data_IF_576843116325
#
_entry.id   IF_576843116325
#
_cell.length_a   1.000
_cell.length_b   1.000
_cell.length_c   1.000
_cell.angle_alpha   90.00
_cell.angle_beta   90.00
_cell.angle_gamma   90.00
#
_symmetry.space_group_name_H-M   'P 1'
#
loop_
_entity.id
_entity.type
_entity.pdbx_description
1 polymer ?
#
# COMPACT_ATOMS: atom_id res chain seq x y z
N UNK A 1 -7.58 -2.73 -9.80
CA UNK A 1 -6.87 -3.89 -8.72
C UNK A 1 -6.61 -4.90 -9.19
N UNK A 2 -5.61 -5.50 -9.67
CA UNK A 2 -5.72 -6.96 -10.33
C UNK A 2 -5.22 -7.92 -8.78
N UNK A 3 -5.79 -8.92 -8.52
CA UNK A 3 -5.48 -9.99 -7.48
C UNK A 3 -5.17 -11.19 -8.67
N UNK A 4 -3.26 -11.21 -8.02
CA UNK A 4 -2.79 -12.57 -9.19
C UNK A 4 -2.83 -13.58 -8.42
N UNK A 5 -3.59 -13.97 -7.30
CA UNK A 5 -3.29 -15.31 -6.85
C UNK A 5 -2.31 -15.56 -5.83
N UNK A 6 -1.79 -16.36 -5.28
CA UNK A 6 -1.01 -16.89 -4.19
C UNK A 6 -1.15 -15.64 -3.46
N UNK A 7 -2.36 -15.58 -2.46
CA UNK A 7 -2.28 -14.20 -1.71
C UNK A 7 -1.51 -12.39 -2.45
N UNK A 8 -1.45 -12.24 -3.21
CA UNK A 8 -0.23 -11.53 -4.28
C UNK A 8 -1.84 -10.36 -4.69
N UNK A 9 -1.64 -9.50 -4.62
CA UNK A 9 -2.61 -8.25 -5.43
C UNK A 9 -1.74 -6.85 -5.78
N UNK A 10 -2.40 -6.69 -6.86
CA UNK A 10 -1.37 -5.35 -7.46
C UNK A 10 -2.39 -3.94 -7.14
N UNK A 11 -1.89 -3.32 -7.40
CA UNK A 11 -2.95 -2.00 -7.58
C UNK A 11 -2.04 -0.92 -8.33
N UNK A 12 -2.75 -0.31 -9.24
CA UNK A 12 -2.26 1.20 -9.78
C UNK A 12 -3.12 2.33 -9.68
N UNK A 13 -2.14 3.59 -9.48
CA UNK A 13 -3.68 4.63 -8.99
C UNK A 13 -2.90 5.78 -9.81
N UNK A 14 -3.81 6.78 -10.28
CA UNK A 14 -2.84 8.01 -10.60
C UNK A 14 -3.11 9.44 -9.55
N UNK A 15 -2.01 9.56 -9.07
CA UNK A 15 -2.12 10.34 -7.91
C UNK A 15 -0.81 11.69 -8.38
N UNK A 16 -1.73 13.04 -7.56
CA UNK A 16 -1.54 14.25 -7.85
C UNK A 16 -0.80 14.46 -6.07
N UNK A 17 0.50 14.68 -6.49
CA UNK A 17 0.79 14.78 -4.93
C UNK A 17 0.80 16.15 -4.84
N UNK A 18 0.50 16.69 -5.44
CA UNK A 18 0.71 18.62 -4.71
C UNK A 18 -0.78 18.79 -4.62
N UNK A 19 -1.86 18.66 -4.95
CA UNK A 19 -3.37 18.32 -4.33
C UNK A 19 -3.58 17.07 -2.85
N UNK A 20 -2.82 16.67 -3.48
CA UNK A 20 -2.88 15.71 -1.78
C UNK A 20 -1.93 15.97 -0.55
N UNK A 21 -1.42 17.53 -0.73
CA UNK A 21 -0.55 17.91 0.02
C UNK A 21 -1.26 19.01 0.77
N UNK A 22 -1.63 18.10 2.36
CA UNK A 22 -1.85 18.56 3.66
C UNK A 22 -0.76 17.71 4.63
N UNK A 23 -0.64 18.54 5.00
CA UNK A 23 1.01 18.79 6.29
C UNK A 23 2.46 18.43 6.03
N UNK A 24 2.95 19.74 5.98
CA UNK A 24 4.14 20.03 6.27
C UNK A 24 5.41 18.92 6.47
N UNK A 25 6.48 19.56 5.79
CA UNK A 25 7.76 19.27 6.04
C UNK A 25 8.97 18.85 4.76
N UNK A 26 9.98 19.53 4.55
CA UNK A 26 11.04 19.41 3.26
C UNK A 26 10.90 18.34 2.90
N UNK A 27 10.88 18.17 1.67
CA UNK A 27 11.16 16.54 1.25
C UNK A 27 12.37 15.90 0.72
N UNK A 28 13.06 15.22 1.63
CA UNK A 28 14.08 14.52 2.15
C UNK A 28 15.74 14.73 0.66
N UNK A 29 15.08 14.64 -0.38
CA UNK A 29 15.78 14.75 -2.16
C UNK A 29 15.42 15.43 -2.80
N UNK A 30 16.38 15.94 -4.24
CA UNK A 30 15.48 16.31 -5.42
C UNK A 30 14.76 15.80 -5.91
N UNK A 31 15.08 14.26 -6.28
CA UNK A 31 14.62 13.58 -6.77
C UNK A 31 12.79 13.14 -6.57
N UNK A 32 12.79 13.11 -5.34
CA UNK A 32 11.50 12.95 -4.99
C UNK A 32 10.34 14.21 -5.27
N UNK A 33 11.23 15.29 -5.69
CA UNK A 33 10.57 16.25 -5.67
C UNK A 33 10.24 16.62 -7.00
N UNK A 34 10.71 16.16 -7.66
CA UNK A 34 10.10 15.82 -9.85
C UNK A 34 9.14 15.01 -9.52
N UNK A 35 9.28 13.63 -9.07
CA UNK A 35 8.04 12.37 -8.75
C UNK A 35 6.72 13.09 -8.09
N UNK A 36 7.02 14.06 -7.44
CA UNK A 36 5.96 14.62 -6.92
C UNK A 36 5.47 15.81 -7.63
N UNK A 37 6.00 16.18 -8.35
CA UNK A 37 5.37 17.48 -9.44
C UNK A 37 4.31 16.84 -10.40
N UNK A 38 3.26 17.29 -10.16
CA UNK A 38 2.01 16.64 -11.53
C UNK A 38 1.45 14.94 -10.93
N UNK A 39 0.26 15.09 -11.83
CA UNK A 39 -0.18 13.45 -11.84
C UNK A 39 0.90 12.50 -12.25
N UNK A 40 1.39 11.22 -10.99
CA UNK A 40 1.71 10.17 -11.30
C UNK A 40 1.29 8.94 -10.88
N UNK A 41 1.49 8.23 -12.11
CA UNK A 41 1.10 6.51 -11.86
C UNK A 41 2.22 6.07 -10.52
N UNK A 42 1.27 5.71 -9.62
CA UNK A 42 1.99 4.65 -9.04
C UNK A 42 1.51 3.10 -9.31
N UNK A 43 2.49 2.18 -9.27
CA UNK A 43 2.13 0.99 -8.93
C UNK A 43 2.80 0.22 -7.79
N UNK A 44 1.49 -0.57 -7.07
CA UNK A 44 2.13 -1.23 -5.90
C UNK A 44 1.62 -2.66 -5.83
N UNK A 45 2.80 -3.83 -5.54
CA UNK A 45 2.40 -5.34 -5.60
C UNK A 45 2.83 -5.55 -4.10
N UNK A 46 1.29 -6.27 -3.27
CA UNK A 46 1.29 -6.27 -1.92
C UNK A 46 1.20 -7.85 -1.49
N UNK A 47 1.65 -8.52 -0.91
CA UNK A 47 1.14 -9.89 -0.66
C UNK A 47 0.52 -9.76 1.39
N UNK A 48 -0.71 -10.52 1.25
CA UNK A 48 -1.90 -10.87 2.25
C UNK A 48 -1.37 -12.23 3.22
N UNK A 49 -1.18 -12.08 4.12
CA UNK A 49 -1.08 -13.02 5.41
C UNK A 49 -1.77 -13.09 6.01
N UNK A 50 -2.66 -13.93 6.05
CA UNK A 50 -3.57 -14.24 7.29
C UNK A 50 -4.49 -15.72 7.87
N UNK A 51 -4.67 -15.97 8.88
CA UNK A 51 -4.66 -16.86 9.34
C UNK A 51 -5.09 -16.74 11.02
N UNK A 52 -5.90 -17.58 11.51
CA UNK A 52 -6.27 -17.29 13.11
C UNK A 52 -6.80 -16.01 13.31
N UNK A 53 -7.49 -15.57 12.33
CA UNK A 53 -8.38 -14.52 12.52
C UNK A 53 -7.89 -13.27 12.71
N UNK A 54 -6.05 -13.21 12.26
CA UNK A 54 -5.54 -11.87 12.01
C UNK A 54 -4.83 -11.86 10.40
N UNK A 55 -4.64 -10.43 9.87
CA UNK A 55 -4.12 -10.57 8.57
C UNK A 55 -2.94 -9.56 8.68
N UNK A 56 -2.14 -9.74 8.02
CA UNK A 56 -0.88 -8.59 7.82
C UNK A 56 -0.99 -8.18 6.01
N UNK A 57 -0.72 -7.35 5.67
CA UNK A 57 -0.02 -6.72 4.24
C UNK A 57 0.64 -6.39 4.23
N UNK A 58 1.39 -7.36 3.23
CA UNK A 58 3.37 -6.28 3.48
C UNK A 58 3.48 -6.02 2.03
N UNK A 59 4.07 -5.00 1.84
CA UNK A 59 4.12 -4.55 0.09
C UNK A 59 5.79 -4.85 -0.14
N UNK A 60 5.54 -6.08 -0.78
CA UNK A 60 6.53 -6.42 -2.03
C UNK A 60 7.30 -5.29 -2.86
N UNK A 61 6.45 -4.36 -3.57
CA UNK A 61 7.05 -3.30 -4.55
C UNK A 61 5.94 -2.16 -4.78
N UNK A 62 6.63 -0.77 -4.43
CA UNK A 62 6.25 0.30 -4.86
C UNK A 62 7.02 1.20 -6.23
N UNK A 63 6.30 1.48 -7.39
CA UNK A 63 6.90 2.19 -7.94
C UNK A 63 6.11 3.57 -8.65
N UNK A 64 6.52 4.82 -8.48
CA UNK A 64 6.15 6.14 -9.21
C UNK A 64 6.60 6.38 -10.96
N UNK A 65 5.96 6.57 -11.72
CA UNK A 65 5.93 6.76 -12.80
C UNK A 65 7.30 5.52 -13.26
N UNK A 66 7.04 4.29 -13.12
CA UNK A 66 8.08 3.37 -13.25
C UNK A 66 8.98 2.98 -12.83
N UNK A 67 9.32 4.14 -11.73
CA UNK A 67 10.48 3.85 -11.11
C UNK A 67 10.37 3.03 -9.30
N UNK A 68 11.43 2.39 -9.07
CA UNK A 68 11.26 1.70 -7.94
C UNK A 68 11.45 2.92 -6.68
N UNK A 69 10.60 2.36 -6.09
CA UNK A 69 10.62 3.24 -4.76
C UNK A 69 11.13 2.52 -3.41
N UNK A 70 12.16 2.52 -2.88
CA UNK A 70 12.49 1.50 -1.51
C UNK A 70 13.34 2.05 -0.42
N UNK A 71 13.16 2.02 0.51
CA UNK A 71 13.90 2.19 1.96
C UNK A 71 13.17 3.51 2.12
N UNK A 72 14.09 4.77 2.65
CA UNK A 72 13.61 6.17 3.38
C UNK A 72 12.77 6.86 2.79
N UNK A 73 12.90 6.66 1.17
CA UNK A 73 11.97 6.77 0.17
C UNK A 73 10.37 6.65 0.56
N UNK A 74 10.10 5.04 0.35
CA UNK A 74 8.94 4.67 0.87
C UNK A 74 8.52 4.93 1.79
N UNK A 75 9.05 4.73 3.22
CA UNK A 75 8.88 5.30 4.75
C UNK A 75 8.43 6.60 4.73
N UNK A 76 9.08 7.77 3.63
CA UNK A 76 8.64 9.25 3.58
C UNK A 76 7.45 9.27 3.03
N UNK A 77 6.68 8.40 2.06
CA UNK A 77 5.52 8.40 1.32
C UNK A 77 4.58 7.81 2.50
N UNK A 78 4.80 6.81 2.54
CA UNK A 78 4.08 6.12 4.69
C UNK A 78 4.19 7.00 5.58
N UNK A 79 5.00 7.99 5.96
CA UNK A 79 4.30 8.56 7.35
C UNK A 79 4.06 9.87 6.62
N UNK A 80 4.39 10.48 5.43
CA UNK A 80 3.76 11.87 5.02
C UNK A 80 2.48 12.35 3.87
N UNK A 81 2.53 10.53 3.62
CA UNK A 81 1.22 10.67 2.38
C UNK A 81 -0.23 9.74 2.96
N UNK A 82 0.41 8.57 3.50
CA UNK A 82 -0.46 7.73 3.58
C UNK A 82 -0.96 7.54 4.80
N UNK A 83 -0.01 7.68 6.25
CA UNK A 83 -0.55 7.88 7.53
C UNK A 83 -1.64 9.40 7.81
N UNK A 84 -1.00 9.96 7.10
CA UNK A 84 -2.09 11.24 7.66
C UNK A 84 -3.47 11.16 6.82
N UNK A 85 -3.44 10.64 6.02
CA UNK A 85 -4.50 10.63 5.64
C UNK A 85 -5.50 9.06 5.84
N UNK A 86 -4.42 7.87 6.20
CA UNK A 86 -5.48 6.98 6.73
C UNK A 86 -4.76 6.27 8.12
N UNK A 87 -5.05 7.00 9.21
CA UNK A 87 -4.36 7.16 10.36
C UNK A 87 -4.06 5.17 11.26
N UNK A 88 -5.42 4.97 11.04
CA UNK A 88 -5.44 3.46 10.93
C UNK A 88 -4.59 2.41 10.36
N UNK A 89 -3.92 2.60 9.49
CA UNK A 89 -3.76 1.65 8.20
C UNK A 89 -2.65 0.79 9.21
N UNK A 90 -3.17 -0.36 8.49
CA UNK A 90 -1.70 -1.46 9.27
C UNK A 90 -0.99 -1.66 8.30
N UNK A 91 0.34 -1.37 7.72
CA UNK A 91 0.89 -2.05 6.69
C UNK A 91 2.03 -2.49 7.45
N UNK A 92 2.57 -4.01 7.04
CA UNK A 92 3.44 -4.42 7.57
C UNK A 92 3.19 -5.07 8.90
N UNK A 93 2.49 -5.21 9.74
CA UNK A 93 1.70 -4.73 10.74
C UNK A 93 0.11 -6.44 11.09
N UNK A 94 0.23 -7.07 12.25
CA UNK A 94 -0.56 -7.79 12.15
C UNK A 94 -2.12 -6.53 12.39
N UNK A 95 -3.23 -7.24 11.87
CA UNK A 95 -4.58 -6.55 12.15
C UNK A 95 -5.12 -7.62 12.52
N UNK A 96 -6.42 -7.38 13.24
CA UNK A 96 -7.57 -8.41 13.90
C UNK A 96 -8.38 -8.47 12.39
N UNK A 97 -8.79 -9.77 11.79
CA UNK A 97 -10.20 -9.70 10.55
C UNK A 97 -11.46 -9.45 11.63
N UNK A 98 -11.96 -9.04 11.30
CA UNK A 98 -13.25 -8.67 12.12
C UNK A 98 -14.80 -9.66 11.51
N UNK A 99 -15.61 -9.95 12.20
CA UNK A 99 -16.53 -10.38 11.25
C UNK A 99 -16.63 -12.24 11.74
N UNK A 100 -15.62 -12.66 12.52
CA UNK A 100 -15.14 -14.35 12.81
C UNK A 100 -14.96 -14.82 11.21
N UNK A 101 -13.91 -14.18 10.25
CA UNK A 101 -13.28 -14.28 9.74
C UNK A 101 -11.88 -15.05 10.14
N UNK A 102 -11.66 -16.35 9.84
CA UNK A 102 -10.43 -16.40 10.26
C UNK A 102 -9.21 -16.10 8.72
N UNK A 103 -9.70 -16.51 8.04
CA UNK A 103 -8.87 -15.79 7.11
C UNK A 103 -8.73 -15.44 5.63
N UNK A 104 -7.98 -14.84 4.54
CA UNK A 104 -8.22 -14.49 3.25
C UNK A 104 -7.43 -14.71 2.39
N UNK A 105 -8.07 -15.46 1.18
CA UNK A 105 -7.69 -16.41 0.53
C UNK A 105 -7.38 -15.13 -1.09
N UNK A 106 -6.20 -15.37 -1.38
CA UNK A 106 -5.98 -14.39 -2.75
C UNK A 106 -6.13 -14.98 -3.81
N UNK A 107 -6.69 -15.46 -4.95
CA UNK A 107 -6.60 -15.97 -6.02
C UNK A 107 -6.73 -15.28 -7.41
N UNK A 108 -6.42 -15.94 -8.42
CA UNK A 108 -6.52 -14.92 -9.71
C UNK A 108 -7.75 -14.33 -9.62
N UNK A 109 -7.77 -12.94 -9.82
CA UNK A 109 -9.30 -12.25 -9.82
C UNK A 109 -10.25 -12.17 -8.89
N UNK A 110 -9.79 -13.10 -7.79
CA UNK A 110 -11.12 -13.28 -6.60
C UNK A 110 -9.81 -13.14 -5.34
N UNK A 111 -11.02 -12.73 -4.29
CA UNK A 111 -10.62 -12.93 -2.99
C UNK A 111 -11.70 -13.60 -2.08
N UNK A 112 -11.31 -14.98 -1.71
CA UNK A 112 -12.04 -15.69 -1.15
C UNK A 112 -11.92 -15.70 0.52
N UNK A 113 -13.26 -15.52 1.24
CA UNK A 113 -13.37 -15.09 2.92
C UNK A 113 -13.62 -16.34 3.61
N UNK A 114 -12.46 -16.94 4.32
CA UNK A 114 -12.96 -18.30 5.52
C UNK A 114 -13.37 -17.86 6.21
N UNK A 115 -14.21 -18.24 6.70
CA UNK A 115 -15.14 -18.00 8.09
C UNK A 115 -14.83 -19.01 9.45
N UNK A 116 -14.88 -18.72 10.69
CA UNK A 116 -14.71 -19.69 11.69
C UNK A 116 -16.34 -20.21 11.85
#
# INVERSE_FOLDING_TARGET
VLLEGNNTASGRALIDFVRLRSAQGKPPNWFLRTLLQGEHEIAVTTTVRSGGGNATVDIKSVSIAGVPITGGALDFLIRNYLMPNYPDAKVGQPFALKYRIDRIEVAPNAAYVVTR
#
